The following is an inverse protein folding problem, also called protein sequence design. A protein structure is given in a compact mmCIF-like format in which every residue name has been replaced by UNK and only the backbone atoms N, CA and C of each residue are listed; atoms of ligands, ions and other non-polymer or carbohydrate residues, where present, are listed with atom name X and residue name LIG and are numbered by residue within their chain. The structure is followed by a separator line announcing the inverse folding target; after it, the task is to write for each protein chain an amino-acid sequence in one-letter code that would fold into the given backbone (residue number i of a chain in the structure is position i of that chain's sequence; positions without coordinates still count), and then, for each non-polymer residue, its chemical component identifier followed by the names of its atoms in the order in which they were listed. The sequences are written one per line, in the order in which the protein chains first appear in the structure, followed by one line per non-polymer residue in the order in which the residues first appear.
data_IF_911103478852
#
_entry.id   IF_911103478852
#
_cell.length_a   1.000
_cell.length_b   1.000
_cell.length_c   1.000
_cell.angle_alpha   90.00
_cell.angle_beta   90.00
_cell.angle_gamma   90.00
#
_symmetry.space_group_name_H-M   'P 1'
#
loop_
_entity.id
_entity.type
_entity.pdbx_description
1 polymer ?
#
# COMPACT_ATOMS: atom_id res chain seq x y z
N UNK A 1 0.00 -7.75 -14.11
CA UNK A 1 0.97 -7.25 -12.96
C UNK A 1 2.39 -7.64 -13.56
N UNK A 2 3.25 -6.52 -13.54
CA UNK A 2 4.26 -6.87 -14.75
C UNK A 2 5.05 -6.65 -13.49
N UNK A 3 6.29 -6.94 -13.36
CA UNK A 3 7.72 -7.62 -12.66
C UNK A 3 7.95 -6.42 -11.81
N UNK A 4 7.95 -4.99 -11.84
CA UNK A 4 8.17 -4.40 -11.38
C UNK A 4 7.31 -3.86 -10.95
N UNK A 5 5.84 -3.47 -11.39
CA UNK A 5 4.88 -3.25 -10.28
C UNK A 5 4.30 -4.31 -9.29
N UNK A 6 4.78 -5.85 -9.25
CA UNK A 6 4.78 -6.56 -8.56
C UNK A 6 5.40 -6.39 -7.00
N UNK A 7 7.28 -6.09 -7.20
CA UNK A 7 7.98 -5.97 -6.40
C UNK A 7 7.60 -4.41 -5.68
N UNK A 8 7.35 -3.31 -6.09
CA UNK A 8 6.44 -2.12 -5.91
C UNK A 8 5.40 -2.57 -4.33
N UNK A 9 4.69 -3.54 -4.61
CA UNK A 9 3.37 -3.37 -4.55
C UNK A 9 4.04 -4.35 -2.97
N UNK A 10 4.46 -5.72 -2.98
CA UNK A 10 5.13 -6.05 -1.91
C UNK A 10 5.91 -5.75 -1.12
N UNK A 11 6.88 -4.78 -1.39
CA UNK A 11 7.44 -3.29 -0.90
C UNK A 11 6.37 -3.05 0.31
N UNK A 12 5.53 -2.66 -0.58
CA UNK A 12 4.43 -1.28 0.32
C UNK A 12 3.90 -2.69 1.31
N UNK A 13 3.51 -3.44 1.01
CA UNK A 13 2.98 -4.44 2.18
C UNK A 13 3.89 -4.85 3.22
N UNK A 14 5.16 -5.38 3.02
CA UNK A 14 6.25 -5.07 3.43
C UNK A 14 6.01 -3.80 4.86
N UNK A 15 6.47 -2.88 4.20
CA UNK A 15 6.40 -1.46 4.70
C UNK A 15 5.04 -1.42 6.01
N UNK A 16 4.32 -1.36 5.38
CA UNK A 16 2.86 -1.33 5.95
C UNK A 16 2.71 -1.73 6.99
N UNK A 17 3.23 -3.76 6.87
CA UNK A 17 3.01 -4.20 7.72
C UNK A 17 3.97 -4.01 9.31
N UNK A 18 5.06 -3.85 8.84
CA UNK A 18 5.88 -3.22 9.88
C UNK A 18 5.49 -1.78 10.42
N UNK A 19 5.01 -0.73 9.86
CA UNK A 19 4.33 0.45 10.29
C UNK A 19 3.17 0.42 11.21
N UNK A 20 2.07 -0.23 10.82
CA UNK A 20 0.88 -0.62 11.37
C UNK A 20 1.22 -1.93 12.35
N UNK A 21 2.14 -2.96 12.36
CA UNK A 21 2.21 -3.89 13.48
C UNK A 21 1.37 -4.63 13.04
N UNK A 22 0.93 -5.07 11.85
CA UNK A 22 -0.08 -6.40 11.26
C UNK A 22 0.88 -6.92 10.50
N UNK A 23 0.21 -8.26 10.41
CA UNK A 23 0.77 -9.26 9.18
C UNK A 23 0.45 -8.85 8.01
N UNK A 24 1.69 -9.61 7.01
CA UNK A 24 1.50 -8.94 5.80
C UNK A 24 0.00 -9.50 4.93
N UNK A 25 -0.31 -10.51 5.47
CA UNK A 25 -1.79 -11.28 5.43
C UNK A 25 -2.80 -10.46 5.38
N UNK A 26 -3.09 -9.95 6.64
CA UNK A 26 -3.97 -8.55 7.08
C UNK A 26 -3.87 -7.37 6.20
N UNK A 27 -2.87 -6.67 5.60
CA UNK A 27 -1.93 -5.29 5.34
C UNK A 27 -2.73 -5.94 3.52
N UNK A 28 -2.72 -7.10 3.11
CA UNK A 28 -2.99 -7.35 1.70
C UNK A 28 -4.67 -7.35 1.58
N UNK A 29 -5.21 -8.29 2.76
CA UNK A 29 -6.67 -8.58 2.40
C UNK A 29 -7.19 -6.46 2.71
N UNK A 30 -6.67 -5.83 3.42
CA UNK A 30 -6.45 -4.73 3.70
C UNK A 30 -7.17 -3.87 2.39
N UNK A 31 -5.79 -3.58 1.79
CA UNK A 31 -5.60 -3.13 0.83
C UNK A 31 -6.28 -3.57 -0.31
N UNK A 32 -6.61 -4.99 -0.52
CA UNK A 32 -7.34 -5.40 -1.50
C UNK A 32 -8.74 -5.10 -1.53
N UNK A 33 -9.40 -5.62 -0.30
CA UNK A 33 -10.84 -5.24 0.30
C UNK A 33 -11.71 -4.20 0.25
N UNK A 34 -10.87 -2.77 0.18
CA UNK A 34 -10.76 -1.52 0.09
C UNK A 34 -11.10 -1.01 -1.80
N UNK A 35 -10.08 -1.89 -2.26
CA UNK A 35 -9.57 -1.68 -3.69
C UNK A 35 -8.78 0.14 -3.98
N UNK A 36 -7.81 -0.36 -2.68
CA UNK A 36 -7.13 0.64 -2.53
C UNK A 36 -5.59 -0.32 -4.07
N UNK A 37 -5.64 -1.14 -3.43
CA UNK A 37 -4.52 -2.32 -4.03
C UNK A 37 -4.58 -1.80 -5.91
N UNK A 38 -5.49 -2.32 -6.44
CA UNK A 38 -5.82 -2.03 -7.57
C UNK A 38 -6.45 -1.37 -8.34
N UNK A 39 -7.22 0.11 -7.14
CA UNK A 39 -7.53 1.33 -8.11
C UNK A 39 -5.95 2.08 -7.59
N UNK A 40 -5.26 1.90 -6.93
CA UNK A 40 -4.39 3.39 -6.50
C UNK A 40 -2.90 2.91 -6.47
N UNK A 41 -2.42 1.92 -5.85
CA UNK A 41 -1.83 1.91 -5.80
C UNK A 41 -0.73 0.63 -7.02
N UNK A 42 -1.46 0.26 -7.67
CA UNK A 42 -1.35 -0.24 -8.85
C UNK A 42 -0.85 0.80 -10.37
N UNK A 43 -2.31 1.13 -10.60
CA UNK A 43 -2.44 2.00 -11.32
C UNK A 43 -1.38 3.32 -10.98
N UNK A 44 -0.80 3.30 -9.89
CA UNK A 44 -0.20 4.61 -10.00
C UNK A 44 1.58 4.45 -9.80
N UNK A 45 1.67 3.29 -9.76
CA UNK A 45 2.91 3.01 -9.60
C UNK A 45 3.80 3.93 -10.17
N UNK A 46 4.20 4.75 -11.29
CA UNK A 46 4.62 5.37 -11.88
C UNK A 46 5.01 7.02 -11.10
N UNK A 47 3.82 7.21 -9.91
CA UNK A 47 4.41 8.37 -9.18
C UNK A 47 4.49 7.31 -7.73
N UNK A 48 3.76 6.66 -7.40
CA UNK A 48 4.24 6.29 -5.79
C UNK A 48 5.39 5.85 -6.41
N UNK A 49 6.25 4.91 -6.80
CA UNK A 49 7.90 4.24 -6.96
C UNK A 49 8.31 5.33 -6.68
N UNK A 50 8.36 6.68 -7.33
CA UNK A 50 9.39 8.00 -6.60
C UNK A 50 9.29 8.31 -5.46
N UNK A 51 8.45 8.44 -4.60
CA UNK A 51 8.19 8.76 -3.21
C UNK A 51 9.35 7.74 -2.31
N UNK A 52 9.77 8.95 -1.21
CA UNK A 52 10.78 8.49 -0.43
C UNK A 52 9.85 7.18 0.55
N UNK A 53 10.45 6.55 1.64
CA UNK A 53 9.63 5.30 1.82
C UNK A 53 8.47 5.97 2.93
N UNK A 54 9.28 6.93 4.07
CA UNK A 54 8.67 7.57 4.70
C UNK A 54 7.30 8.38 4.30
N UNK A 55 7.24 9.32 3.49
CA UNK A 55 6.26 9.89 2.62
C UNK A 55 5.59 8.68 1.99
N UNK A 56 5.78 7.54 1.54
CA UNK A 56 4.90 6.85 0.65
C UNK A 56 4.00 6.35 1.97
N UNK A 57 4.91 5.66 2.73
CA UNK A 57 3.68 5.28 4.06
C UNK A 57 2.77 6.31 4.59
N UNK A 58 3.26 7.91 4.55
CA UNK A 58 2.48 8.51 5.17
C UNK A 58 1.07 8.93 3.80
N UNK A 59 1.39 8.82 3.04
CA UNK A 59 0.06 8.82 1.54
C UNK A 59 -0.79 7.62 1.70
N UNK A 60 -0.20 6.65 1.89
CA UNK A 60 -0.77 5.36 2.40
C UNK A 60 -1.87 5.16 3.08
N UNK A 61 -1.24 5.34 4.40
CA UNK A 61 -2.32 5.22 5.73
C UNK A 61 -3.04 6.11 5.40
N UNK A 62 -3.03 7.46 5.24
CA UNK A 62 -3.82 8.88 5.05
C UNK A 62 -5.09 8.34 4.17
N UNK A 63 -4.36 7.27 3.26
CA UNK A 63 -5.28 7.05 1.94
C UNK A 63 -6.67 5.62 2.65
N UNK A 64 -5.74 4.88 4.01
CA UNK A 64 -6.31 3.79 4.23
C UNK A 64 -7.23 4.35 5.51
N UNK A 65 -6.98 5.10 5.80
CA UNK A 65 -8.19 6.11 7.20
C UNK A 65 -8.88 6.43 6.66
N UNK A 66 -9.21 7.26 4.91
CA UNK A 66 -10.15 7.93 4.86
C UNK A 66 -11.03 6.85 3.87
N UNK A 67 -10.81 5.54 3.31
CA UNK A 67 -11.04 4.31 3.43
C UNK A 67 -11.65 3.49 4.11
N UNK A 68 -11.78 3.84 5.28
CA UNK A 68 -12.48 3.40 6.51
C UNK A 68 -11.57 2.19 7.59
N UNK A 69 -10.27 1.71 6.11
CA UNK A 69 -9.64 0.56 6.76
C UNK A 69 -9.11 -0.07 8.16
N UNK A 70 -8.36 1.84 8.34
CA UNK A 70 -7.86 1.77 9.74
C UNK A 70 -8.69 2.84 10.64
N UNK A 71 -8.57 2.53 11.52
CA UNK A 71 -9.27 3.54 12.77
C UNK A 71 -8.37 4.69 13.04
#
# INVERSE_FOLDING_TARGET
MDKDTLEFVTYCISKLSQTLQLSQREVYCKLKDSGILYDYIVPSYDVLHTFGSRYLMEDLIDYMKEKGVLE
#
